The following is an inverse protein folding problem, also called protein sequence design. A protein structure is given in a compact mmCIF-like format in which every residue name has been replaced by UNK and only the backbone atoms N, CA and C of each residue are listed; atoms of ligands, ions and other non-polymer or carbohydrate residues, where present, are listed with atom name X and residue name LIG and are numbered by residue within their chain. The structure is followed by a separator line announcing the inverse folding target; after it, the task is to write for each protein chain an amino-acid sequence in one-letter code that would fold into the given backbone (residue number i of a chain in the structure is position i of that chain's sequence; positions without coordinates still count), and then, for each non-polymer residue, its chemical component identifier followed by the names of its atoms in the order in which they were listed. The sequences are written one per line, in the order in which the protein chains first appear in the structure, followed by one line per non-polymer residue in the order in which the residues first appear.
data_IF_358759035992
#
_entry.id   IF_358759035992
#
_cell.length_a   1.000
_cell.length_b   1.000
_cell.length_c   1.000
_cell.angle_alpha   90.00
_cell.angle_beta   90.00
_cell.angle_gamma   90.00
#
_symmetry.space_group_name_H-M   'P 1'
#
loop_
_entity.id
_entity.type
_entity.pdbx_description
1 polymer ?
#
# COMPACT_ATOMS: atom_id res chain seq x y z
N UNK A 1 -15.21 3.92 -12.49
CA UNK A 1 -14.94 4.74 -11.17
C UNK A 1 -13.93 5.17 -11.18
N UNK A 2 -12.82 6.54 -11.44
CA UNK A 2 -12.02 6.83 -11.34
C UNK A 2 -11.34 6.51 -10.12
N UNK A 3 -10.55 5.79 -9.42
CA UNK A 3 -9.89 6.02 -8.18
C UNK A 3 -9.51 7.28 -8.15
N UNK A 4 -9.80 7.42 -6.47
CA UNK A 4 -9.23 8.40 -6.09
C UNK A 4 -7.71 8.44 -5.76
N UNK A 5 -7.22 9.09 -6.44
CA UNK A 5 -5.65 9.84 -6.54
C UNK A 5 -5.35 11.02 -5.43
N UNK A 6 -4.52 10.42 -4.79
CA UNK A 6 -3.88 11.31 -3.79
C UNK A 6 -3.37 12.53 -4.10
N UNK A 7 -3.74 13.76 -4.41
CA UNK A 7 -2.83 14.69 -4.38
C UNK A 7 -2.12 15.33 -3.50
N UNK A 8 -0.86 15.26 -3.69
CA UNK A 8 0.19 16.41 -2.56
C UNK A 8 0.45 17.02 -2.91
N UNK A 9 0.37 18.09 -2.58
CA UNK A 9 1.49 19.92 -2.98
C UNK A 9 2.79 19.62 -2.37
N UNK A 10 3.84 19.73 -3.47
CA UNK A 10 5.23 20.05 -2.70
C UNK A 10 5.78 21.57 -2.85
N UNK A 11 5.94 22.50 -1.96
CA UNK A 11 6.69 23.42 -1.85
C UNK A 11 7.87 23.52 -1.71
N UNK A 12 9.04 24.01 -2.83
CA UNK A 12 10.29 23.86 -2.74
C UNK A 12 10.77 25.45 -3.28
N UNK A 13 11.59 25.78 -2.23
CA UNK A 13 12.35 27.00 -2.85
C UNK A 13 13.77 26.99 -2.25
N UNK A 14 14.71 27.69 -3.23
CA UNK A 14 16.20 28.22 -2.81
C UNK A 14 16.34 29.30 -2.54
N UNK A 15 17.47 29.62 -1.43
CA UNK A 15 17.32 30.80 -0.95
C UNK A 15 18.45 31.85 -2.34
N UNK A 16 18.74 31.58 -3.49
CA UNK A 16 19.83 32.22 -4.55
C UNK A 16 18.78 32.37 -5.29
N UNK A 17 17.97 32.50 -5.76
CA UNK A 17 17.08 32.34 -7.25
C UNK A 17 16.88 31.56 -8.14
N UNK A 18 17.42 30.29 -7.67
CA UNK A 18 17.16 29.27 -8.53
C UNK A 18 15.72 28.53 -8.46
N UNK A 19 15.59 28.77 -9.96
CA UNK A 19 14.03 27.62 -10.29
C UNK A 19 14.41 26.17 -9.97
N UNK A 20 13.39 25.66 -9.27
CA UNK A 20 13.21 24.10 -9.32
C UNK A 20 12.35 23.69 -10.42
N UNK A 21 13.06 22.48 -10.86
CA UNK A 21 12.13 21.79 -11.88
C UNK A 21 11.99 20.02 -11.10
N UNK A 22 10.72 20.00 -11.61
CA UNK A 22 10.25 19.21 -11.19
C UNK A 22 10.63 17.68 -11.84
N UNK A 23 11.13 16.63 -11.44
CA UNK A 23 11.71 15.34 -11.98
C UNK A 23 10.19 15.00 -13.17
N UNK A 24 10.49 14.97 -14.31
CA UNK A 24 9.55 14.09 -14.93
C UNK A 24 9.12 12.54 -14.53
N UNK A 25 7.66 12.48 -15.08
CA UNK A 25 7.53 11.32 -14.65
C UNK A 25 8.03 10.59 -15.60
N UNK A 26 8.19 8.61 -15.29
CA UNK A 26 9.34 7.95 -15.84
C UNK A 26 8.29 6.76 -15.76
N UNK A 27 7.24 6.98 -15.70
CA UNK A 27 6.37 5.57 -15.18
C UNK A 27 5.73 5.24 -16.74
N UNK A 28 6.55 4.00 -17.21
CA UNK A 28 6.32 3.10 -18.38
C UNK A 28 5.79 1.88 -17.95
N UNK A 29 5.87 1.72 -16.33
CA UNK A 29 4.39 0.77 -15.98
C UNK A 29 4.44 1.02 -14.68
N UNK A 30 2.86 0.73 -14.55
CA UNK A 30 2.55 1.12 -13.10
C UNK A 30 2.66 -0.22 -12.46
N UNK A 31 3.30 -0.44 -11.22
CA UNK A 31 3.03 -1.78 -10.19
C UNK A 31 1.87 -1.64 -9.66
N UNK A 32 1.26 -3.11 -10.19
CA UNK A 32 0.45 -3.58 -9.72
C UNK A 32 -0.10 -4.15 -8.42
N UNK A 33 -0.93 -4.56 -7.49
CA UNK A 33 -1.21 -4.81 -5.56
C UNK A 33 -0.43 -6.45 -5.62
N UNK A 34 -0.61 -6.51 -7.19
CA UNK A 34 -0.03 -8.55 -7.36
C UNK A 34 1.51 -8.31 -6.94
N UNK A 35 1.99 -7.17 -7.73
CA UNK A 35 3.56 -7.11 -7.99
C UNK A 35 3.95 -6.33 -6.59
N UNK A 36 3.27 -5.89 -5.86
CA UNK A 36 4.00 -5.30 -4.39
C UNK A 36 4.09 -6.42 -3.32
N UNK A 37 2.81 -7.24 -3.28
CA UNK A 37 2.39 -7.87 -2.16
C UNK A 37 2.09 -9.48 -2.22
N UNK A 38 2.26 -10.22 -3.90
CA UNK A 38 2.10 -11.05 -4.05
C UNK A 38 3.07 -12.68 -3.47
N UNK A 39 4.52 -12.05 -2.48
CA UNK A 39 5.44 -12.78 -1.87
C UNK A 39 5.04 -13.11 -0.44
N UNK A 40 3.65 -12.02 -0.32
CA UNK A 40 3.53 -12.35 1.37
C UNK A 40 2.06 -13.93 1.99
N UNK A 41 2.45 -14.30 2.82
CA UNK A 41 1.17 -15.41 3.23
C UNK A 41 -0.15 -14.69 3.44
N UNK A 42 -1.17 -15.36 3.55
CA UNK A 42 -2.26 -15.15 4.10
C UNK A 42 -2.34 -15.29 5.70
N UNK A 43 -1.28 -15.83 6.44
CA UNK A 43 -1.05 -15.66 7.55
C UNK A 43 -0.17 -14.52 8.43
N UNK A 44 -0.71 -14.12 9.49
CA UNK A 44 0.73 -13.31 10.55
C UNK A 44 2.14 -14.28 10.00
N UNK A 45 2.80 -13.24 10.25
CA UNK A 45 4.17 -13.91 10.65
C UNK A 45 5.04 -12.84 11.66
N UNK A 46 5.66 -13.93 12.42
CA UNK A 46 6.21 -13.13 13.57
C UNK A 46 7.45 -11.81 12.78
N UNK A 47 7.90 -11.01 13.70
CA UNK A 47 8.71 -9.95 13.42
C UNK A 47 10.06 -10.47 13.65
N UNK A 48 10.62 -10.23 12.37
CA UNK A 48 12.00 -11.09 11.91
C UNK A 48 11.95 -11.92 11.33
N UNK A 49 11.06 -12.62 11.28
CA UNK A 49 10.84 -14.23 10.42
C UNK A 49 11.56 -13.89 8.96
N UNK A 50 11.89 -15.20 8.61
CA UNK A 50 12.30 -15.40 7.16
C UNK A 50 11.17 -15.03 5.96
N UNK A 51 11.17 -14.67 4.86
CA UNK A 51 10.13 -14.54 3.84
C UNK A 51 9.59 -15.64 3.60
N UNK A 52 8.65 -15.99 3.19
CA UNK A 52 7.68 -17.19 2.79
C UNK A 52 8.22 -17.74 1.38
N UNK A 53 9.01 -17.20 0.75
CA UNK A 53 9.11 -17.48 -0.72
C UNK A 53 10.20 -16.40 -1.26
N UNK A 54 10.88 -16.74 -2.50
CA UNK A 54 11.42 -15.60 -3.05
C UNK A 54 10.71 -14.98 -3.85
N UNK A 55 11.33 -13.22 -4.02
CA UNK A 55 10.34 -12.42 -4.80
C UNK A 55 9.52 -13.06 -6.27
N UNK A 56 8.74 -12.72 -6.32
CA UNK A 56 7.63 -13.10 -8.05
C UNK A 56 7.62 -11.92 -8.51
N UNK A 57 8.77 -10.65 -8.19
CA UNK A 57 8.47 -9.76 -8.66
C UNK A 57 9.56 -8.85 -9.27
N UNK A 58 9.93 -8.12 -9.80
CA UNK A 58 11.11 -7.14 -10.05
C UNK A 58 10.91 -5.85 -8.44
N UNK A 59 9.31 -5.61 -8.63
CA UNK A 59 9.48 -4.48 -7.86
C UNK A 59 9.21 -5.00 -6.53
N UNK A 60 9.37 -6.81 -5.78
CA UNK A 60 9.15 -6.82 -4.33
C UNK A 60 10.97 -7.23 -4.30
N UNK A 61 11.83 -7.45 -5.38
CA UNK A 61 12.74 -7.63 -5.02
C UNK A 61 13.66 -6.48 -5.08
N UNK A 62 13.09 -5.10 -5.61
CA UNK A 62 13.54 -3.80 -5.15
C UNK A 62 13.06 -4.05 -3.54
N UNK A 63 12.27 -3.81 -3.18
CA UNK A 63 11.92 -3.62 -1.94
C UNK A 63 12.01 -3.98 -1.09
N UNK A 64 12.52 -5.66 -1.29
CA UNK A 64 13.13 -6.39 0.04
C UNK A 64 14.94 -5.37 -0.07
N UNK A 65 15.42 -5.05 -1.03
CA UNK A 65 16.43 -4.59 -0.57
C UNK A 65 17.88 -5.11 -0.25
N UNK A 66 17.41 -6.48 -0.20
CA UNK A 66 18.55 -7.68 0.84
C UNK A 66 18.28 -7.58 2.19
N UNK A 67 17.34 -7.22 2.43
CA UNK A 67 16.79 -7.29 4.12
C UNK A 67 16.34 -9.28 3.65
N UNK A 68 16.37 -9.91 4.78
CA UNK A 68 16.43 -11.21 5.41
C UNK A 68 15.21 -11.88 5.62
N UNK A 69 14.95 -10.82 6.59
CA UNK A 69 13.83 -10.57 7.37
C UNK A 69 12.34 -10.30 7.13
N UNK A 70 11.20 -10.92 7.58
CA UNK A 70 10.27 -9.69 7.75
C UNK A 70 9.68 -9.15 8.52
N UNK A 71 9.09 -7.92 8.56
CA UNK A 71 8.29 -7.35 9.91
C UNK A 71 7.05 -6.17 9.89
N UNK A 72 6.21 -6.21 10.92
CA UNK A 72 5.08 -5.40 10.77
C UNK A 72 3.81 -6.27 9.82
N UNK A 73 4.18 -7.91 9.63
CA UNK A 73 3.40 -8.69 8.87
C UNK A 73 2.33 -9.45 9.95
N UNK A 74 1.33 -8.79 10.68
CA UNK A 74 0.35 -9.18 11.38
C UNK A 74 -0.85 -8.57 10.66
N UNK A 75 -1.67 -9.93 10.67
CA UNK A 75 -3.30 -9.75 10.27
C UNK A 75 -4.11 -9.39 11.26
N UNK A 76 -5.11 -9.00 10.45
CA UNK A 76 -6.56 -8.16 11.35
C UNK A 76 -7.61 -9.40 11.45
N UNK A 77 -7.41 -10.35 12.51
CA UNK A 77 -9.06 -11.28 12.60
C UNK A 77 -10.33 -10.41 12.30
N UNK A 78 -11.14 -10.84 11.11
CA UNK A 78 -12.36 -10.27 10.93
C UNK A 78 -13.32 -11.35 11.50
N UNK A 79 -14.48 -11.39 12.21
CA UNK A 79 -15.68 -12.16 12.40
C UNK A 79 -15.98 -12.69 11.27
N UNK A 80 -16.84 -14.31 11.01
CA UNK A 80 -17.00 -14.84 10.07
C UNK A 80 -17.63 -14.53 9.09
N UNK A 81 -18.77 -13.26 9.71
CA UNK A 81 -19.95 -12.98 8.52
C UNK A 81 -19.02 -12.00 8.30
N UNK A 82 -18.30 -11.14 8.66
CA UNK A 82 -17.31 -10.09 8.02
C UNK A 82 -16.67 -11.05 6.57
N UNK A 83 -15.76 -11.91 7.42
CA UNK A 83 -15.14 -13.14 6.14
C UNK A 83 -15.89 -13.46 4.46
N UNK A 84 -16.83 -13.90 4.86
CA UNK A 84 -18.07 -14.51 4.01
C UNK A 84 -18.22 -13.00 3.20
N UNK A 85 -18.73 -11.86 3.99
CA UNK A 85 -19.03 -10.76 3.09
C UNK A 85 -17.88 -10.25 2.24
N UNK A 86 -16.83 -10.59 2.85
CA UNK A 86 -15.82 -10.03 2.20
C UNK A 86 -15.05 -11.23 1.08
N UNK A 87 -15.55 -12.46 1.02
CA UNK A 87 -15.58 -13.52 0.08
C UNK A 87 -16.16 -13.37 -1.41
N UNK A 88 -17.51 -13.00 -1.30
CA UNK A 88 -18.43 -12.68 -2.19
C UNK A 88 -18.10 -11.34 -3.25
N UNK A 89 -16.84 -10.78 -2.73
CA UNK A 89 -16.24 -9.60 -3.64
C UNK A 89 -15.26 -10.07 -4.55
N UNK A 90 -15.09 -9.88 -5.60
CA UNK A 90 -14.60 -10.62 -6.59
C UNK A 90 -13.16 -9.34 -6.44
N UNK A 91 -11.75 -9.94 -7.25
CA UNK A 91 -10.90 -9.07 -7.62
C UNK A 91 -11.20 -7.50 -8.11
N UNK A 92 -10.94 -6.58 -7.50
CA UNK A 92 -10.95 -5.55 -7.78
C UNK A 92 -12.38 -5.09 -7.70
N UNK A 93 -13.03 -5.59 -7.33
CA UNK A 93 -15.14 -5.57 -6.75
C UNK A 93 -14.70 -4.63 -5.74
N UNK A 94 -16.42 -3.94 -5.49
CA UNK A 94 -16.63 -3.40 -4.57
C UNK A 94 -18.01 -4.10 -3.82
N UNK A 95 -18.91 -3.17 -2.67
CA UNK A 95 -20.30 -3.22 -2.58
C UNK A 95 -21.37 -3.32 -3.55
N UNK A 96 -21.13 -2.87 -4.59
CA UNK A 96 -22.27 -3.18 -6.35
C UNK A 96 -21.82 -5.08 -6.19
N UNK A 97 -21.13 -5.53 -5.97
CA UNK A 97 -21.05 -7.03 -6.20
C UNK A 97 -21.71 -8.28 -5.54
N UNK A 98 -21.88 -7.61 -4.30
CA UNK A 98 -23.04 -8.11 -3.07
C UNK A 98 -24.50 -7.85 -3.40
N UNK A 99 -25.01 -8.92 -2.62
CA UNK A 99 -26.81 -9.25 -2.73
C UNK A 99 -27.45 -7.85 -2.17
N UNK A 100 -28.13 -7.51 -2.59
CA UNK A 100 -29.04 -5.85 -2.17
C UNK A 100 -28.55 -5.49 -0.62
N UNK A 101 -28.98 -6.92 -0.01
CA UNK A 101 -29.34 -7.04 1.57
C UNK A 101 -27.91 -7.04 2.24
N UNK A 102 -27.04 -7.11 1.26
CA UNK A 102 -25.79 -6.90 2.31
C UNK A 102 -24.66 -5.25 2.16
N UNK A 103 -25.55 -4.56 1.10
CA UNK A 103 -24.56 -3.71 0.41
C UNK A 103 -24.91 -2.47 1.92
N UNK A 104 -25.40 -2.50 2.39
CA UNK A 104 -25.89 -1.21 3.19
C UNK A 104 -25.26 -1.82 4.73
N UNK A 105 -24.48 -3.34 4.56
CA UNK A 105 -24.49 -3.13 6.22
C UNK A 105 -23.07 -2.58 6.63
N UNK A 106 -22.56 -1.98 5.79
CA UNK A 106 -21.52 -0.58 6.08
C UNK A 106 -21.89 0.70 5.47
N UNK A 107 -22.43 1.52 6.27
CA UNK A 107 -22.65 2.62 5.50
C UNK A 107 -21.53 3.89 4.82
N UNK A 108 -20.44 3.84 4.36
CA UNK A 108 -19.53 4.61 3.86
C UNK A 108 -19.66 3.87 2.38
N UNK A 109 -19.18 4.75 1.39
CA UNK A 109 -19.25 5.07 0.26
C UNK A 109 -17.83 4.13 -0.26
N UNK A 110 -17.35 3.82 0.11
CA UNK A 110 -15.80 2.87 -0.08
C UNK A 110 -15.61 1.18 0.52
N UNK A 111 -17.16 1.20 1.30
CA UNK A 111 -17.06 -0.09 2.11
C UNK A 111 -17.01 -1.61 0.95
N UNK A 112 -16.41 -2.72 1.69
CA UNK A 112 -16.64 -3.76 0.85
C UNK A 112 -15.74 -3.62 -0.70
N UNK A 113 -14.69 -2.83 -0.52
CA UNK A 113 -13.97 -2.41 -1.81
C UNK A 113 -12.60 -3.28 -1.84
N UNK A 114 -12.67 -4.40 -2.51
CA UNK A 114 -11.18 -5.42 -2.81
C UNK A 114 -10.07 -4.56 -3.59
N UNK A 115 -8.49 -4.56 -3.13
CA UNK A 115 -7.55 -4.55 -4.14
C UNK A 115 -7.94 -5.13 -5.40
N UNK A 116 -7.40 -4.88 -6.35
CA UNK A 116 -6.86 -5.12 -8.19
C UNK A 116 -6.09 -6.05 -8.07
N UNK A 117 -6.02 -7.07 -8.60
CA UNK A 117 -4.53 -7.61 -8.52
C UNK A 117 -3.34 -6.92 -9.57
N UNK A 118 -4.25 -6.35 -10.63
CA UNK A 118 -3.75 -6.27 -12.07
C UNK A 118 -3.66 -4.75 -12.24
N UNK A 119 -3.84 -3.88 -11.17
CA UNK A 119 -4.36 -2.64 -11.24
C UNK A 119 -3.40 -1.74 -10.16
N UNK A 120 -2.65 -0.77 -10.02
CA UNK A 120 -2.48 0.28 -9.07
C UNK A 120 -3.33 -0.12 -8.16
N UNK A 121 -2.79 0.05 -6.70
CA UNK A 121 -3.74 0.21 -5.37
C UNK A 121 -4.61 1.38 -5.36
N UNK A 122 -5.34 1.82 -4.64
CA UNK A 122 -6.36 2.58 -4.12
C UNK A 122 -4.86 3.14 -3.01
N UNK A 123 -5.31 4.44 -3.22
CA UNK A 123 -4.93 5.11 -2.04
C UNK A 123 -4.81 4.52 -0.43
N UNK A 124 -3.32 4.41 -0.23
CA UNK A 124 -3.54 3.84 1.45
C UNK A 124 -4.55 4.74 2.57
N UNK A 125 -5.12 4.44 3.11
CA UNK A 125 -5.89 5.20 4.36
C UNK A 125 -5.15 5.24 5.58
N UNK A 126 -5.31 6.20 6.37
CA UNK A 126 -4.47 6.51 7.84
C UNK A 126 -5.40 5.47 9.02
N UNK A 127 -6.58 4.94 8.64
CA UNK A 127 -7.14 4.34 9.85
C UNK A 127 -8.35 3.55 9.59
N UNK A 128 -8.95 3.63 8.23
CA UNK A 128 -10.48 2.88 8.36
C UNK A 128 -10.15 1.44 7.45
N UNK A 129 -8.99 1.04 7.21
CA UNK A 129 -9.09 0.22 6.47
C UNK A 129 -10.11 -0.47 5.79
N UNK A 130 -10.27 0.69 4.54
CA UNK A 130 -11.38 0.33 3.82
C UNK A 130 -11.45 -0.81 2.83
N UNK A 131 -10.32 -1.10 2.57
CA UNK A 131 -9.65 -1.57 1.04
C UNK A 131 -9.61 -2.99 1.59
N UNK A 132 -10.18 -4.63 1.25
CA UNK A 132 -9.59 -5.76 1.32
C UNK A 132 -8.34 -5.74 0.36
N UNK A 133 -7.70 -7.01 0.88
CA UNK A 133 -6.76 -7.78 0.22
C UNK A 133 -6.95 -8.70 -1.26
N UNK A 134 -6.37 -8.41 -2.51
CA UNK A 134 -6.96 -8.66 -3.63
C UNK A 134 -7.21 -10.13 -3.40
N UNK A 135 -6.58 -10.87 -2.83
CA UNK A 135 -6.49 -12.44 -2.41
C UNK A 135 -7.23 -12.88 -1.37
N UNK A 136 -6.70 -12.49 -0.17
CA UNK A 136 -7.14 -12.67 0.72
C UNK A 136 -8.19 -12.19 1.48
N UNK A 137 -9.67 -12.66 2.36
CA UNK A 137 -10.73 -12.62 2.66
C UNK A 137 -10.21 -11.43 3.99
N UNK A 138 -9.99 -10.71 3.73
CA UNK A 138 -9.05 -9.48 5.20
C UNK A 138 -8.58 -8.31 4.32
N UNK A 139 -8.22 -7.23 5.30
CA UNK A 139 -7.58 -5.96 5.57
C UNK A 139 -6.00 -6.29 4.89
N UNK A 140 -5.37 -5.84 4.51
CA UNK A 140 -3.70 -5.67 4.01
C UNK A 140 -2.90 -5.58 5.52
N UNK A 141 -1.78 -6.19 5.89
CA UNK A 141 -1.49 -6.22 7.13
C UNK A 141 -0.44 -4.57 7.02
N UNK A 142 0.11 -3.89 7.68
CA UNK A 142 1.19 -2.75 8.00
C UNK A 142 2.31 -2.91 7.06
N UNK A 143 2.79 -4.16 7.05
CA UNK A 143 3.70 -4.41 5.71
C UNK A 143 2.81 -4.43 4.49
N UNK A 144 2.07 -5.19 3.79
CA UNK A 144 1.30 -4.96 2.64
C UNK A 144 1.24 -3.80 2.48
N UNK A 145 0.40 -2.95 3.31
CA UNK A 145 0.43 -1.62 2.97
C UNK A 145 1.68 -0.46 2.70
N UNK A 146 2.56 -0.91 3.45
CA UNK A 146 3.97 -0.30 3.37
C UNK A 146 4.39 -0.58 2.37
N UNK A 147 4.68 -1.42 1.36
CA UNK A 147 5.20 -2.08 0.21
C UNK A 147 4.27 -1.55 -0.82
N UNK A 148 2.76 -1.01 -0.70
CA UNK A 148 1.90 -0.44 -1.65
C UNK A 148 2.38 1.23 -1.71
N UNK A 149 2.73 1.68 -0.78
CA UNK A 149 3.27 2.69 -0.36
C UNK A 149 4.73 3.32 -0.56
N UNK A 150 5.54 1.63 -1.54
CA UNK A 150 6.82 2.37 -1.47
C UNK A 150 7.95 1.44 -0.26
N UNK A 151 7.79 1.98 0.60
CA UNK A 151 8.48 1.50 2.20
C UNK A 151 9.30 0.22 1.96
N UNK A 152 10.50 0.00 1.72
CA UNK A 152 11.68 -0.82 1.97
C UNK A 152 11.53 -2.16 2.93
N UNK A 153 11.39 -3.12 2.85
CA UNK A 153 11.18 -3.89 4.02
C UNK A 153 12.17 -3.99 5.68
N UNK A 154 13.20 -3.22 5.05
CA UNK A 154 13.57 -2.99 6.46
C UNK A 154 13.43 -1.78 7.42
N UNK A 155 12.34 -1.27 6.57
CA UNK A 155 12.04 -0.08 7.59
C UNK A 155 10.86 -1.02 8.21
N UNK A 156 10.98 -0.32 9.71
CA UNK A 156 10.35 -1.23 10.52
C UNK A 156 9.17 -0.67 11.37
N UNK A 157 8.09 -0.46 11.16
CA UNK A 157 7.14 0.34 12.03
C UNK A 157 6.99 0.23 13.60
N UNK A 158 6.90 0.82 14.50
CA UNK A 158 6.43 0.72 15.98
C UNK A 158 5.45 1.92 16.08
N UNK A 159 4.77 1.04 17.99
CA UNK A 159 3.80 1.18 18.68
C UNK A 159 2.54 0.42 18.00
N UNK A 160 1.46 0.97 18.34
CA UNK A 160 0.45 0.22 17.88
C UNK A 160 -0.09 0.20 16.75
N UNK A 161 -0.31 -1.54 16.32
CA UNK A 161 -1.22 -1.53 15.18
C UNK A 161 -1.94 -0.11 14.52
N UNK A 162 -2.39 0.37 14.66
CA UNK A 162 -2.93 1.53 14.49
C UNK A 162 -2.19 2.37 14.04
N UNK A 163 -1.52 3.00 14.96
CA UNK A 163 -0.13 3.98 14.45
C UNK A 163 0.69 3.65 13.36
N UNK A 164 0.71 2.61 13.61
CA UNK A 164 1.77 1.77 12.21
C UNK A 164 1.09 2.53 10.88
N UNK A 165 -0.40 1.66 10.79
CA UNK A 165 -1.04 2.25 10.10
C UNK A 165 -1.06 3.68 9.22
N UNK A 166 -1.18 4.46 10.29
CA UNK A 166 -1.60 5.48 10.11
C UNK A 166 0.03 6.37 9.58
N UNK A 167 1.34 6.01 10.17
CA UNK A 167 2.39 6.11 9.82
C UNK A 167 2.74 5.73 8.70
N UNK A 168 2.00 4.94 7.94
CA UNK A 168 2.46 4.35 6.39
C UNK A 168 1.52 5.24 5.88
N UNK A 169 0.21 5.54 6.34
CA UNK A 169 -0.77 6.44 5.39
C UNK A 169 -0.63 7.86 5.06
N UNK A 170 0.41 8.32 6.05
CA UNK A 170 0.32 9.96 6.27
C UNK A 170 1.87 10.04 5.84
N UNK A 171 2.73 9.00 5.22
CA UNK A 171 4.10 8.86 4.66
C UNK A 171 3.79 9.50 3.28
N UNK A 172 4.93 9.92 2.78
CA UNK A 172 5.33 10.48 1.10
C UNK A 172 5.69 9.29 0.77
N UNK A 173 5.40 8.81 -0.12
CA UNK A 173 6.10 7.20 -1.07
C UNK A 173 7.54 7.63 -0.87
N UNK A 174 7.78 6.47 -0.19
CA UNK A 174 9.86 6.50 -0.44
C UNK A 174 10.64 7.14 -1.28
N UNK A 175 9.59 6.17 -2.23
CA UNK A 175 10.80 6.24 -3.95
C UNK A 175 9.99 7.54 -4.45
N UNK A 176 9.01 7.92 -4.21
CA UNK A 176 8.70 9.51 -4.69
C UNK A 176 9.71 10.58 -4.14
N UNK A 177 9.79 10.45 -2.55
CA UNK A 177 10.33 11.37 -1.77
C UNK A 177 12.58 11.22 -2.62
N UNK A 178 12.76 10.51 -2.67
CA UNK A 178 13.70 9.90 -3.41
C UNK A 178 14.57 10.57 -4.59
N UNK A 179 13.75 10.51 -5.29
CA UNK A 179 13.38 11.16 -6.91
C UNK A 179 13.59 13.12 -6.79
N UNK A 180 12.67 13.12 -5.38
CA UNK A 180 12.46 14.62 -5.30
C UNK A 180 13.29 15.00 -4.83
N UNK A 181 14.53 14.41 -3.64
CA UNK A 181 16.04 14.80 -2.97
C UNK A 181 16.74 14.95 -4.41
N UNK A 182 16.83 13.79 -4.99
CA UNK A 182 17.79 13.53 -6.09
C UNK A 182 17.86 15.14 -7.03
N UNK A 183 16.31 15.30 -7.45
CA UNK A 183 16.06 16.45 -8.08
C UNK A 183 16.69 18.05 -7.63
N UNK A 184 16.30 18.09 -6.26
CA UNK A 184 16.85 19.04 -5.23
C UNK A 184 18.50 19.49 -5.76
N UNK A 185 19.02 17.93 -5.00
CA UNK A 185 20.68 18.08 -5.23
C UNK A 185 21.46 18.41 -6.68
N UNK A 186 20.75 18.07 -7.60
CA UNK A 186 21.20 17.93 -8.55
C UNK A 186 20.70 19.51 -9.58
N UNK A 187 20.34 20.41 -8.45
CA UNK A 187 19.56 21.43 -9.00
C UNK A 187 20.67 22.47 -7.99
N UNK A 188 21.62 22.00 -6.88
CA UNK A 188 22.14 22.56 -6.01
C UNK A 188 23.90 22.64 -6.72
N UNK A 189 24.00 21.90 -7.68
CA UNK A 189 25.37 21.95 -8.29
C UNK A 189 25.80 22.48 -9.47
#
# INVERSE_FOLDING_TARGET
MRGRRRVRAFFIGFKNGHNFKFPKADTLQHITSSDAISDLTENSLENGSSYPCSPLSTYQKQIRNGSKAIFNHEITNHSEKTVEIIAMVPDGGNYKSLPEELRETRKVNIAWTRLNSQKPSFTIDTGHRHHFHYKYNRVPTVRESARIQSFEDDFVFLGSKTSQYKQVGNAVPPILAKKLAIAILNQLK
#
